data_IF_006661984076
#
_entry.id   IF_006661984076
#
_cell.length_a   1.000
_cell.length_b   1.000
_cell.length_c   1.000
_cell.angle_alpha   90.00
_cell.angle_beta   90.00
_cell.angle_gamma   90.00
#
_symmetry.space_group_name_H-M   'P 1'
#
loop_
_entity.id
_entity.type
_entity.pdbx_description
1 polymer ?
#
# COMPACT_ATOMS: atom_id res chain seq x y z
N UNK A 1 -38.75 -47.73 20.98
CA UNK A 1 -38.44 -47.60 19.40
C UNK A 1 -38.33 -46.38 18.88
N UNK A 2 -39.05 -45.48 19.38
CA UNK A 2 -38.85 -44.59 18.40
C UNK A 2 -38.29 -43.42 18.82
N UNK A 3 -37.58 -43.19 20.42
CA UNK A 3 -36.63 -42.73 20.90
C UNK A 3 -35.22 -42.57 20.88
N UNK A 4 -35.29 -43.93 20.30
CA UNK A 4 -33.40 -44.61 19.87
C UNK A 4 -33.51 -44.04 18.04
N UNK A 5 -34.22 -44.11 17.41
CA UNK A 5 -34.03 -43.93 16.08
C UNK A 5 -34.20 -41.77 16.22
N UNK A 6 -34.65 -41.46 17.15
CA UNK A 6 -34.64 -39.97 17.22
C UNK A 6 -32.74 -39.65 17.06
N UNK A 7 -32.52 -40.72 18.25
CA UNK A 7 -31.23 -40.15 18.41
C UNK A 7 -29.95 -40.71 17.51
N UNK A 8 -30.36 -41.90 16.32
CA UNK A 8 -29.42 -41.85 15.61
C UNK A 8 -30.07 -41.19 14.46
N UNK A 9 -30.39 -40.91 14.17
CA UNK A 9 -30.70 -39.47 13.06
C UNK A 9 -30.13 -38.40 13.38
N UNK A 10 -30.25 -38.04 14.56
CA UNK A 10 -29.50 -36.85 15.31
C UNK A 10 -28.16 -37.22 15.33
N UNK A 11 -27.52 -38.04 15.72
CA UNK A 11 -26.13 -38.18 15.37
C UNK A 11 -25.51 -38.68 14.20
N UNK A 12 -26.39 -39.09 13.34
CA UNK A 12 -25.72 -38.65 11.53
C UNK A 12 -26.11 -37.71 11.03
N UNK A 13 -26.67 -36.80 11.16
CA UNK A 13 -27.16 -34.91 11.07
C UNK A 13 -25.68 -34.37 11.65
N UNK A 14 -25.40 -34.72 12.90
CA UNK A 14 -24.22 -34.07 13.58
C UNK A 14 -22.87 -34.32 12.93
N UNK A 15 -22.74 -36.06 12.33
CA UNK A 15 -21.85 -35.98 11.83
C UNK A 15 -21.31 -35.96 9.53
N UNK A 16 -22.64 -35.82 9.43
CA UNK A 16 -22.53 -34.63 8.36
C UNK A 16 -22.27 -33.18 8.40
N UNK A 17 -22.45 -32.31 9.28
CA UNK A 17 -22.52 -31.23 9.42
C UNK A 17 -21.09 -31.08 9.87
N UNK A 18 -20.04 -32.18 10.40
CA UNK A 18 -18.47 -31.82 10.79
C UNK A 18 -18.09 -32.17 9.36
N UNK A 19 -18.13 -33.07 8.12
CA UNK A 19 -17.63 -33.13 6.88
C UNK A 19 -17.78 -32.17 6.19
N UNK A 20 -18.34 -31.20 6.31
CA UNK A 20 -18.86 -29.84 5.66
C UNK A 20 -18.12 -29.36 5.89
N UNK A 21 -17.06 -28.77 6.75
CA UNK A 21 -16.31 -27.57 6.97
C UNK A 21 -14.65 -28.08 6.44
N UNK A 22 -14.89 -29.48 5.66
CA UNK A 22 -13.65 -30.11 4.51
C UNK A 22 -14.01 -29.52 3.17
N UNK A 23 -13.91 -27.96 3.16
CA UNK A 23 -14.11 -26.76 1.99
C UNK A 23 -12.78 -27.49 1.75
N UNK A 24 -12.34 -28.04 0.55
CA UNK A 24 -11.40 -27.78 -0.91
C UNK A 24 -11.55 -26.53 -0.87
N UNK A 25 -11.30 -25.55 -0.31
CA UNK A 25 -10.69 -24.28 -0.69
C UNK A 25 -9.68 -24.23 -1.57
N UNK A 26 -9.52 -24.29 -2.71
CA UNK A 26 -8.18 -23.40 -3.42
C UNK A 26 -7.68 -22.82 -2.55
N UNK A 27 -6.86 -23.30 -1.43
CA UNK A 27 -5.59 -22.04 -1.39
C UNK A 27 -4.84 -21.77 -2.56
N UNK A 28 -5.28 -21.17 -3.45
CA UNK A 28 -4.28 -20.87 -4.20
C UNK A 28 -3.17 -20.67 -3.23
N UNK A 29 -1.95 -21.45 -3.27
CA UNK A 29 -0.78 -21.10 -2.91
C UNK A 29 -0.46 -19.84 -3.40
N UNK A 30 -0.30 -19.36 -2.21
CA UNK A 30 0.46 -17.77 -2.42
C UNK A 30 1.83 -17.60 -3.12
N UNK A 31 2.47 -18.96 -3.28
CA UNK A 31 3.72 -19.36 -3.77
C UNK A 31 3.41 -18.94 -5.42
N UNK A 32 2.37 -18.73 -6.36
CA UNK A 32 1.89 -18.54 -7.49
C UNK A 32 1.75 -16.83 -7.83
N UNK A 33 2.25 -16.27 -6.87
CA UNK A 33 1.92 -14.72 -6.82
C UNK A 33 2.93 -13.93 -6.30
N UNK A 34 2.90 -12.85 -6.99
CA UNK A 34 3.74 -11.79 -6.50
C UNK A 34 3.27 -10.27 -5.69
N UNK A 35 3.58 -10.61 -4.94
CA UNK A 35 3.12 -9.36 -3.28
C UNK A 35 3.57 -8.11 -3.76
N UNK A 36 2.73 -7.19 -4.08
CA UNK A 36 3.28 -5.78 -3.75
C UNK A 36 3.15 -5.08 -2.96
N UNK A 37 4.40 -4.85 -2.19
CA UNK A 37 4.91 -3.97 -1.06
C UNK A 37 4.52 -2.49 -1.49
N UNK A 38 4.14 -2.41 -2.52
CA UNK A 38 4.19 -0.40 -2.56
C UNK A 38 3.97 -0.56 -3.90
N UNK A 39 2.90 0.82 -3.95
CA UNK A 39 3.35 1.03 -5.46
C UNK A 39 3.42 2.76 -5.44
N UNK A 40 4.34 3.02 -6.80
CA UNK A 40 4.92 4.32 -6.39
C UNK A 40 3.95 5.03 -7.93
N UNK A 41 3.46 6.68 -7.68
CA UNK A 41 2.88 6.74 -9.01
C UNK A 41 3.47 8.18 -9.33
N UNK A 42 3.87 8.49 -10.70
CA UNK A 42 4.42 9.94 -11.20
C UNK A 42 3.74 10.60 -12.12
N UNK A 43 3.68 11.76 -12.66
CA UNK A 43 3.16 12.33 -13.71
C UNK A 43 4.47 12.66 -14.84
N UNK A 44 4.11 12.01 -15.90
CA UNK A 44 5.12 12.00 -16.82
C UNK A 44 4.46 12.42 -18.50
N UNK A 45 4.46 14.21 -18.63
CA UNK A 45 3.32 14.31 -19.39
C UNK A 45 2.22 14.00 -19.42
N UNK A 46 1.66 13.42 -20.45
CA UNK A 46 0.14 12.82 -21.12
C UNK A 46 0.36 11.27 -20.40
N UNK A 47 1.57 10.80 -19.88
CA UNK A 47 1.27 9.78 -19.22
C UNK A 47 1.18 9.56 -17.50
N UNK A 48 1.35 8.90 -17.00
CA UNK A 48 1.27 8.19 -15.53
C UNK A 48 2.08 7.07 -15.75
N UNK A 49 3.22 7.16 -14.78
CA UNK A 49 4.32 6.33 -14.42
C UNK A 49 4.02 5.60 -13.64
N UNK A 50 3.91 4.64 -13.62
CA UNK A 50 3.48 3.32 -12.38
C UNK A 50 4.86 2.36 -12.08
N UNK A 51 4.63 2.52 -10.66
CA UNK A 51 6.30 1.59 -10.00
C UNK A 51 5.61 0.77 -9.02
N UNK A 52 5.85 -0.47 -9.49
CA UNK A 52 5.78 -1.47 -8.63
C UNK A 52 6.69 -2.08 -7.51
N UNK A 53 6.71 -2.44 -6.39
CA UNK A 53 7.99 -2.83 -5.89
C UNK A 53 6.89 -4.52 -5.11
N UNK A 54 8.08 -5.51 -5.85
CA UNK A 54 7.42 -6.45 -5.42
C UNK A 54 8.37 -7.59 -4.78
N UNK A 55 7.84 -8.24 -3.90
CA UNK A 55 8.45 -9.18 -3.04
C UNK A 55 8.08 -10.73 -3.74
N UNK A 56 9.61 -10.91 -4.41
CA UNK A 56 9.78 -12.57 -4.37
C UNK A 56 9.99 -13.55 -3.11
N UNK A 57 9.13 -14.16 -3.02
CA UNK A 57 9.22 -15.05 -1.64
C UNK A 57 10.27 -16.49 -2.85
N UNK A 58 10.64 -17.18 -2.12
CA UNK A 58 11.55 -18.22 -3.03
C UNK A 58 11.11 -19.55 -2.12
N UNK A 59 9.85 -19.84 -3.07
CA UNK A 59 9.23 -21.17 -2.17
C UNK A 59 9.93 -22.51 -2.51
N UNK A 60 10.80 -22.73 -3.01
CA UNK A 60 11.61 -23.39 -3.33
C UNK A 60 13.12 -23.76 -2.28
N UNK A 61 13.28 -22.81 -1.62
CA UNK A 61 14.47 -22.40 -0.50
C UNK A 61 13.49 -21.44 0.57
N UNK A 62 13.32 -22.03 1.71
CA UNK A 62 13.05 -21.01 2.69
C UNK A 62 13.84 -20.26 3.14
N UNK A 63 15.05 -21.16 2.79
CA UNK A 63 16.20 -20.43 3.55
C UNK A 63 17.00 -18.99 3.53
N UNK A 64 16.44 -18.63 2.03
CA UNK A 64 16.81 -17.80 1.45
C UNK A 64 15.78 -16.43 1.84
N UNK A 65 16.34 -15.44 1.91
CA UNK A 65 15.45 -14.33 2.49
C UNK A 65 14.64 -13.70 1.26
N UNK A 66 13.24 -13.37 1.76
CA UNK A 66 12.89 -12.06 0.27
C UNK A 66 13.24 -11.32 -0.21
N UNK A 67 13.28 -11.34 -1.47
CA UNK A 67 13.87 -10.36 -1.93
C UNK A 67 12.85 -9.48 -2.81
N UNK A 68 13.04 -7.87 -2.65
CA UNK A 68 12.13 -6.99 -3.68
C UNK A 68 12.69 -6.99 -4.97
N UNK A 69 11.61 -6.98 -5.75
CA UNK A 69 12.36 -6.28 -7.35
C UNK A 69 11.33 -5.44 -7.62
N UNK A 70 11.96 -4.02 -8.25
CA UNK A 70 11.21 -3.14 -8.54
C UNK A 70 10.88 -2.98 -10.40
N UNK A 71 9.57 -2.37 -10.92
CA UNK A 71 9.31 -2.36 -11.96
C UNK A 71 8.42 -1.37 -12.28
N UNK A 72 8.70 -0.64 -13.09
CA UNK A 72 7.84 0.35 -13.80
C UNK A 72 7.76 0.49 -15.61
N UNK A 73 6.52 1.37 -15.16
CA UNK A 73 5.54 1.42 -16.69
C UNK A 73 4.94 2.49 -16.79
N UNK A 74 4.74 2.60 -18.22
CA UNK A 74 4.07 4.35 -18.54
C UNK A 74 2.70 4.06 -19.58
N UNK A 75 2.09 4.39 -18.87
CA UNK A 75 0.27 4.31 -19.59
C UNK A 75 -0.34 6.00 -19.66
N UNK A 76 -1.47 5.96 -20.27
CA UNK A 76 -2.11 6.99 -20.48
C UNK A 76 -3.22 7.06 -19.27
N UNK A 77 -3.18 5.86 -18.70
CA UNK A 77 -4.01 5.04 -17.50
C UNK A 77 -3.55 4.49 -16.28
N UNK A 78 -3.46 4.01 -15.02
CA UNK A 78 -3.21 3.26 -14.45
C UNK A 78 -3.08 2.15 -14.09
N UNK A 79 -4.17 1.22 -15.30
CA UNK A 79 -5.10 -0.15 -15.71
C UNK A 79 -3.56 -0.38 -16.67
N UNK A 80 -3.36 0.30 -17.56
CA UNK A 80 -2.66 0.49 -18.72
C UNK A 80 -1.28 0.08 -18.39
N UNK A 81 -0.72 0.66 -17.27
CA UNK A 81 0.76 0.73 -16.68
C UNK A 81 0.94 -0.39 -16.00
N UNK A 82 0.12 -1.30 -15.22
CA UNK A 82 -0.47 -2.28 -14.18
C UNK A 82 -0.08 -3.84 -15.01
N UNK A 83 -1.32 -3.37 -16.30
CA UNK A 83 -0.90 -4.32 -17.34
C UNK A 83 0.44 -4.23 -17.79
N UNK A 84 1.06 -3.53 -18.05
CA UNK A 84 2.68 -3.41 -18.58
C UNK A 84 3.40 -3.86 -18.15
N UNK A 85 3.43 -3.68 -16.79
CA UNK A 85 4.37 -3.85 -15.30
C UNK A 85 3.72 -5.87 -15.34
N UNK A 86 2.41 -5.98 -15.53
CA UNK A 86 1.91 -7.71 -15.83
C UNK A 86 2.48 -8.54 -16.73
N UNK A 87 2.66 -8.34 -17.67
CA UNK A 87 3.13 -8.92 -19.03
C UNK A 87 4.45 -9.11 -18.72
N UNK A 88 5.43 -8.51 -18.18
CA UNK A 88 6.33 -8.87 -17.78
C UNK A 88 7.13 -9.85 -16.54
N UNK A 89 5.92 -10.65 -15.80
CA UNK A 89 5.68 -10.94 -14.86
C UNK A 89 5.62 -12.26 -15.25
N UNK A 90 6.33 -13.31 -14.68
CA UNK A 90 5.81 -15.14 -14.64
C UNK A 90 4.69 -15.36 -14.07
N UNK A 91 4.34 -14.44 -12.97
CA UNK A 91 3.12 -14.75 -11.83
C UNK A 91 2.48 -13.27 -11.59
N UNK A 92 1.33 -13.12 -11.28
CA UNK A 92 0.02 -12.11 -10.84
C UNK A 92 0.36 -11.38 -9.99
N UNK A 93 0.48 -9.93 -10.21
CA UNK A 93 0.44 -9.52 -8.83
C UNK A 93 -0.75 -9.48 -8.06
N UNK A 94 -0.45 -9.32 -6.75
CA UNK A 94 -1.52 -9.18 -5.83
C UNK A 94 -1.20 -7.67 -5.10
N UNK A 95 -2.34 -6.80 -5.38
CA UNK A 95 -2.03 -5.45 -4.64
C UNK A 95 -2.80 -5.23 -3.35
N UNK A 96 -3.47 -6.69 -3.21
CA UNK A 96 -4.12 -6.65 -1.46
C UNK A 96 -3.45 -6.15 -0.54
N UNK A 97 -1.55 -6.62 -0.61
CA UNK A 97 -1.07 -6.20 0.23
C UNK A 97 0.01 -5.44 -0.22
N UNK A 98 -0.14 -3.96 -0.83
CA UNK A 98 0.02 -2.95 -0.52
C UNK A 98 0.03 -2.32 0.24
N UNK A 99 1.05 -2.03 1.01
CA UNK A 99 1.15 -1.31 2.50
C UNK A 99 1.81 0.29 2.04
N UNK A 100 1.80 1.10 0.92
CA UNK A 100 2.85 2.11 0.71
C UNK A 100 2.03 2.24 -0.79
N UNK A 101 1.22 3.61 -0.60
CA UNK A 101 0.76 4.39 -1.97
C UNK A 101 1.90 5.68 -1.97
N UNK A 102 2.84 5.82 -2.75
CA UNK A 102 3.89 6.88 -3.54
C UNK A 102 3.03 7.87 -3.84
N UNK A 103 2.81 9.14 -3.43
CA UNK A 103 2.18 10.30 -5.09
C UNK A 103 4.38 10.86 -5.00
N UNK A 104 4.47 11.09 -5.95
CA UNK A 104 5.09 11.83 -6.76
C UNK A 104 5.08 13.35 -7.04
N UNK A 105 5.69 14.34 -6.67
CA UNK A 105 5.78 15.87 -6.25
C UNK A 105 5.40 16.40 -7.59
N UNK A 106 5.31 15.49 -8.44
CA UNK A 106 5.05 15.93 -10.11
C UNK A 106 3.64 15.84 -10.12
N UNK A 107 2.81 15.25 -9.13
CA UNK A 107 1.87 15.09 -9.74
C UNK A 107 0.27 16.29 -9.35
N UNK A 108 0.15 15.85 -10.94
CA UNK A 108 -1.07 16.98 -10.74
C UNK A 108 -2.32 16.79 -9.96
N UNK A 109 -3.35 17.59 -9.63
CA UNK A 109 -4.28 17.37 -9.02
C UNK A 109 -5.46 16.54 -9.84
N UNK A 110 -5.77 16.54 -10.99
CA UNK A 110 -6.26 15.40 -11.62
C UNK A 110 -5.84 14.23 -11.36
N UNK A 111 -4.45 13.64 -11.66
CA UNK A 111 -3.97 12.73 -11.10
C UNK A 111 -4.22 11.98 -10.09
N UNK A 112 -3.69 12.96 -9.43
CA UNK A 112 -4.50 12.56 -7.67
C UNK A 112 -5.49 11.98 -7.50
N UNK A 113 -6.35 12.74 -8.36
CA UNK A 113 -7.80 12.36 -7.83
C UNK A 113 -7.79 10.68 -8.56
N UNK A 114 -7.24 10.87 -10.34
CA UNK A 114 -7.46 9.06 -10.47
C UNK A 114 -6.80 8.32 -9.89
N UNK A 115 -6.04 8.38 -9.41
CA UNK A 115 -4.77 8.12 -8.28
C UNK A 115 -6.01 7.10 -7.25
N UNK A 116 -6.76 8.24 -6.31
CA UNK A 116 -7.46 7.78 -5.49
C UNK A 116 -9.06 7.28 -6.11
N UNK A 117 -9.36 7.21 -6.93
CA UNK A 117 -10.45 6.76 -7.63
C UNK A 117 -10.16 5.47 -8.06
N UNK A 118 -9.16 5.10 -8.67
CA UNK A 118 -8.53 3.91 -9.12
C UNK A 118 -8.29 2.69 -7.58
N UNK A 119 -7.49 3.67 -6.34
CA UNK A 119 -7.43 2.73 -5.47
C UNK A 119 -8.33 2.59 -4.78
N UNK A 120 -9.83 3.12 -4.70
CA UNK A 120 -10.95 3.46 -3.88
C UNK A 120 -12.04 2.20 -4.77
N UNK A 121 -12.52 2.53 -6.31
CA UNK A 121 -13.48 1.83 -6.84
C UNK A 121 -12.99 0.47 -7.12
N UNK A 122 -11.69 0.61 -7.64
CA UNK A 122 -11.36 -1.02 -7.88
C UNK A 122 -10.98 -2.06 -6.90
N UNK A 123 -10.61 -1.68 -5.33
CA UNK A 123 -10.71 -2.53 -4.31
C UNK A 123 -10.45 -3.63 -4.04
N UNK A 124 -8.53 -3.23 -4.64
CA UNK A 124 -7.36 -3.86 -4.77
C UNK A 124 -6.53 -3.70 -4.50
N UNK A 125 -6.45 -2.37 -3.47
CA UNK A 125 -5.31 -1.95 -2.99
C UNK A 125 -6.26 -1.50 -1.22
N UNK A 126 -5.26 -2.26 -0.25
CA UNK A 126 -6.06 -2.45 1.24
C UNK A 126 -5.89 -0.68 1.30
N UNK A 127 -7.61 -0.09 2.08
CA UNK A 127 -7.60 1.54 2.27
C UNK A 127 -6.62 1.56 3.43
N UNK A 128 -6.06 0.61 3.88
CA UNK A 128 -5.29 0.83 5.38
C UNK A 128 -3.50 1.32 5.09
N UNK A 129 -3.41 0.94 3.71
CA UNK A 129 -2.72 1.82 2.91
C UNK A 129 -1.83 2.97 3.56
N UNK A 130 -0.89 3.26 3.96
CA UNK A 130 -0.08 4.77 3.89
C UNK A 130 -0.49 5.60 2.35
N UNK A 131 -0.47 6.55 2.32
CA UNK A 131 0.44 7.42 1.30
C UNK A 131 1.27 8.27 2.22
N UNK A 132 2.44 8.33 1.12
CA UNK A 132 3.14 9.19 1.50
C UNK A 132 3.97 10.02 -0.13
N UNK A 133 4.32 10.91 0.16
CA UNK A 133 5.17 11.52 -1.11
C UNK A 133 6.44 11.73 -1.09
N UNK A 134 6.69 11.61 -1.96
CA UNK A 134 8.14 11.30 -2.87
C UNK A 134 8.54 11.73 -4.07
N UNK A 135 10.22 12.82 -4.09
CA UNK A 135 10.26 13.58 -5.14
C UNK A 135 10.28 12.66 -6.42
N UNK A 136 10.86 10.90 -6.40
CA UNK A 136 10.73 10.42 -7.34
C UNK A 136 10.09 8.96 -6.50
N UNK A 137 8.94 8.36 -6.58
CA UNK A 137 8.72 7.26 -6.25
C UNK A 137 9.70 5.96 -6.60
N UNK A 138 9.46 5.94 -8.38
CA UNK A 138 10.88 4.84 -8.53
C UNK A 138 12.30 5.00 -7.99
N UNK A 139 12.49 5.91 -7.66
CA UNK A 139 14.33 6.45 -7.26
C UNK A 139 13.76 5.64 -5.47
N UNK A 140 13.17 6.14 -4.84
CA UNK A 140 12.53 5.79 -3.48
C UNK A 140 12.40 4.33 -3.36
N UNK A 141 11.43 3.46 -4.50
CA UNK A 141 11.05 2.07 -4.28
C UNK A 141 12.24 1.50 -5.01
N UNK A 142 12.90 1.87 -5.96
CA UNK A 142 14.09 1.26 -6.43
C UNK A 142 15.57 0.87 -5.43
N UNK A 143 15.35 1.73 -4.45
CA UNK A 143 16.78 1.98 -3.77
C UNK A 143 16.74 0.56 -2.38
N UNK A 144 17.84 0.73 -1.86
CA UNK A 144 18.78 -0.78 -1.26
C UNK A 144 17.70 -0.43 0.10
N UNK A 145 16.65 -1.47 0.48
CA UNK A 145 16.23 -1.73 1.75
C UNK A 145 17.20 -1.78 2.98
N UNK A 146 17.29 -0.97 3.98
CA UNK A 146 17.55 -0.96 5.22
C UNK A 146 17.59 -2.14 6.39
N UNK A 147 16.26 -2.66 6.45
CA UNK A 147 16.16 -3.63 7.10
C UNK A 147 15.50 -4.71 7.02
N UNK A 148 14.75 -4.57 5.99
CA UNK A 148 13.33 -5.47 5.75
C UNK A 148 14.02 -6.20 4.32
N UNK A 149 13.06 -7.08 3.98
CA UNK A 149 13.37 -6.96 2.16
C UNK A 149 12.33 -6.21 1.27
N UNK A 150 11.96 -5.21 1.65
CA UNK A 150 11.51 -4.33 0.82
C UNK A 150 10.99 -2.77 1.60
N UNK A 151 11.96 -1.74 0.61
CA UNK A 151 12.02 -0.78 1.19
C UNK A 151 10.69 -0.14 1.47
N UNK A 152 9.32 -0.49 0.98
CA UNK A 152 7.85 -0.31 1.41
C UNK A 152 7.44 -0.72 2.67
N UNK A 153 8.30 -1.69 3.47
CA UNK A 153 7.96 -2.03 4.49
C UNK A 153 8.95 -1.13 5.55
N UNK A 154 9.78 -1.21 5.15
CA UNK A 154 11.10 0.05 6.26
C UNK A 154 9.93 1.29 6.08
N UNK A 155 9.48 2.00 5.07
CA UNK A 155 9.02 2.65 5.34
C UNK A 155 8.04 2.89 6.16
N UNK A 156 7.11 1.52 6.00
CA UNK A 156 5.40 1.82 7.40
C UNK A 156 6.00 1.23 8.67
N UNK A 157 7.17 0.51 9.09
CA UNK A 157 7.81 0.53 9.78
C UNK A 157 7.99 1.97 10.69
N UNK A 158 8.51 2.82 10.05
CA UNK A 158 9.47 4.01 10.45
C UNK A 158 8.20 4.93 10.63
N UNK A 159 6.70 5.22 9.62
CA UNK A 159 5.42 5.99 10.12
C UNK A 159 5.01 5.04 11.33
N UNK A 160 4.60 4.01 11.91
CA UNK A 160 4.30 3.00 12.57
C UNK A 160 4.95 3.50 14.05
N UNK A 161 6.40 3.46 13.93
CA UNK A 161 7.66 4.06 14.93
C UNK A 161 7.18 5.41 15.37
N UNK A 162 6.93 6.22 14.18
CA UNK A 162 7.00 7.50 14.65
C UNK A 162 5.52 8.07 15.59
N UNK A 163 4.33 7.80 14.81
CA UNK A 163 3.37 7.64 15.63
C UNK A 163 3.64 7.30 17.16
N UNK A 164 4.33 6.01 17.31
CA UNK A 164 3.84 5.98 18.87
C UNK A 164 4.69 6.58 19.58
N UNK A 165 5.80 7.53 18.74
CA UNK A 165 6.86 8.26 19.80
C UNK A 165 6.92 9.88 20.10
N UNK A 166 6.28 10.62 18.80
CA UNK A 166 6.52 11.79 19.08
C UNK A 166 4.70 12.55 19.23
N UNK A 167 3.97 12.02 18.78
CA UNK A 167 2.42 12.22 18.96
C UNK A 167 2.22 13.06 18.12
N UNK A 168 3.31 13.52 16.59
CA UNK A 168 3.03 14.06 15.60
C UNK A 168 2.33 12.28 14.17
N UNK A 169 1.62 12.19 14.76
CA UNK A 169 1.10 11.59 13.69
C UNK A 169 0.81 11.91 12.30
N UNK A 170 1.59 11.65 11.48
CA UNK A 170 0.97 12.06 10.22
C UNK A 170 0.01 10.20 9.41
N UNK A 171 -0.45 9.68 10.16
CA UNK A 171 -1.63 8.99 9.86
C UNK A 171 -2.10 9.39 8.57
N UNK A 172 -1.16 9.10 7.55
CA UNK A 172 -1.73 9.20 6.08
C UNK A 172 -2.05 7.93 5.38
N UNK A 173 -3.50 7.15 6.31
CA UNK A 173 -3.89 6.31 5.61
C UNK A 173 -4.98 6.27 4.38
N UNK A 174 -4.87 5.61 3.74
CA UNK A 174 -5.43 6.20 2.11
C UNK A 174 -7.17 6.39 2.70
N UNK A 175 -7.99 5.69 3.77
CA UNK A 175 -9.09 5.76 3.97
C UNK A 175 -9.30 6.87 4.89
N UNK A 176 -8.06 7.67 5.26
CA UNK A 176 -8.16 8.91 6.09
C UNK A 176 -8.16 10.08 5.02
N UNK A 177 -7.38 9.63 4.09
CA UNK A 177 -7.35 11.04 3.01
C UNK A 177 -8.15 11.07 2.20
N UNK A 178 -8.97 9.85 1.72
CA UNK A 178 -10.82 9.87 1.03
C UNK A 178 -11.49 10.03 1.93
N UNK A 179 -11.62 10.43 3.46
CA UNK A 179 -12.71 10.35 4.10
C UNK A 179 -12.44 12.03 3.73
N UNK A 180 -11.20 12.65 4.24
CA UNK A 180 -11.03 14.04 4.71
C UNK A 180 -11.69 14.76 2.92
N UNK A 181 -11.40 13.91 2.20
CA UNK A 181 -11.97 14.60 0.64
C UNK A 181 -13.07 14.70 0.05
N UNK A 182 -13.99 13.65 0.39
CA UNK A 182 -15.60 13.46 0.80
C UNK A 182 -16.00 13.95 1.60
N UNK A 183 -15.42 14.99 2.65
CA UNK A 183 -16.27 15.54 3.40
C UNK A 183 -15.65 17.53 3.22
N UNK A 184 -15.19 17.47 2.14
CA UNK A 184 -14.28 19.02 1.42
C UNK A 184 -13.38 19.48 2.44
N UNK A 185 -12.78 18.81 3.40
CA UNK A 185 -11.44 19.03 3.47
C UNK A 185 -10.82 19.05 2.42
N UNK A 186 -10.30 20.20 1.87
CA UNK A 186 -9.03 20.30 0.53
C UNK A 186 -8.21 20.51 1.26
N UNK A 187 -7.28 20.32 2.27
CA UNK A 187 -6.09 20.25 3.06
C UNK A 187 -5.46 19.21 3.74
N UNK A 188 -4.68 18.12 3.39
CA UNK A 188 -3.99 17.43 4.21
C UNK A 188 -2.73 17.30 3.99
N UNK A 189 -1.87 16.56 4.77
CA UNK A 189 -0.65 16.41 4.86
C UNK A 189 0.06 14.98 4.56
N UNK A 190 0.93 14.63 3.68
CA UNK A 190 1.64 13.58 3.53
C UNK A 190 2.83 13.12 3.93
N UNK A 191 3.35 12.13 4.79
CA UNK A 191 4.97 12.53 5.29
C UNK A 191 5.80 12.10 4.10
N UNK A 192 6.55 12.68 3.74
CA UNK A 192 7.75 12.93 2.73
C UNK A 192 8.88 11.92 2.82
N UNK A 193 9.20 11.01 2.38
CA UNK A 193 10.09 9.96 2.59
C UNK A 193 11.35 10.43 0.61
N UNK A 194 12.39 10.19 1.48
CA UNK A 194 13.54 10.26 0.22
C UNK A 194 14.32 8.80 -0.14
N UNK A 195 15.12 8.91 -1.21
CA UNK A 195 16.00 7.73 -0.65
C UNK A 195 17.43 8.35 -0.95
N UNK A 196 18.62 7.75 0.32
CA UNK A 196 19.99 8.02 0.80
C UNK A 196 20.90 7.15 0.79
N UNK A 197 22.05 6.99 0.56
CA UNK A 197 22.92 5.84 0.55
C UNK A 197 22.80 4.71 1.88
N UNK A 198 22.15 5.04 3.04
CA UNK A 198 21.65 4.07 3.50
C UNK A 198 20.60 3.68 3.90
N UNK A 199 19.47 3.87 2.63
CA UNK A 199 17.94 3.62 2.76
C UNK A 199 17.45 4.48 2.64
N UNK A 200 15.89 4.35 2.76
CA UNK A 200 14.78 5.40 2.81
C UNK A 200 14.90 6.49 4.04
N UNK A 201 14.67 7.53 3.59
CA UNK A 201 14.57 8.61 5.04
C UNK A 201 13.83 9.57 4.72
N UNK A 202 12.95 9.66 6.23
CA UNK A 202 12.05 10.81 6.32
C UNK A 202 12.33 12.37 5.84
N UNK A 203 11.95 12.68 5.23
CA UNK A 203 12.45 13.93 5.23
C UNK A 203 11.40 15.31 5.26
N UNK A 204 10.39 14.77 5.99
CA UNK A 204 9.64 15.69 6.61
C UNK A 204 8.10 15.78 6.02
N UNK A 205 7.57 16.85 5.93
CA UNK A 205 6.15 16.84 4.82
C UNK A 205 5.53 17.45 3.92
N UNK A 206 4.82 16.55 3.05
CA UNK A 206 4.41 17.47 1.71
C UNK A 206 2.88 17.90 2.07
N UNK A 207 2.45 19.37 2.32
CA UNK A 207 1.12 19.55 2.31
C UNK A 207 0.66 19.82 0.90
N UNK A 208 -0.81 19.22 0.96
CA UNK A 208 -1.69 19.13 -0.48
C UNK A 208 -2.91 20.11 0.05
N UNK A 209 -3.12 20.90 -1.13
CA UNK A 209 -4.89 22.00 -1.26
C UNK A 209 -4.94 21.58 -2.25
N UNK A 210 -6.47 21.25 -2.46
CA UNK A 210 -6.96 20.45 -3.93
C UNK A 210 -6.43 19.25 -4.43
N UNK A 211 -6.21 18.83 -4.00
CA UNK A 211 -4.90 17.94 -4.40
C UNK A 211 -3.69 17.67 -5.34
N UNK A 212 -3.63 19.17 -4.86
CA UNK A 212 -2.10 19.72 -5.28
C UNK A 212 -1.43 19.77 -4.28
N UNK A 213 0.48 19.52 -4.75
CA UNK A 213 1.23 19.95 -3.65
C UNK A 213 1.79 21.07 -3.78
N UNK A 214 1.37 21.83 -2.47
CA UNK A 214 1.25 23.59 -2.46
C UNK A 214 2.67 24.12 -1.42
N UNK A 215 3.29 22.77 -0.37
CA UNK A 215 4.20 23.13 0.17
C UNK A 215 4.68 21.81 0.45
N UNK A 216 6.36 22.25 0.82
CA UNK A 216 7.16 20.76 1.47
C UNK A 216 7.52 21.87 2.57
N UNK A 217 7.60 20.85 3.59
CA UNK A 217 8.23 20.81 4.97
C UNK A 217 9.20 20.20 5.46
N UNK A 218 10.43 20.21 6.06
CA UNK A 218 11.63 19.86 6.37
C UNK A 218 11.39 19.21 7.51
N UNK A 219 11.70 18.23 8.09
CA UNK A 219 11.99 17.23 9.24
C UNK A 219 11.98 18.62 10.42
N UNK A 220 13.30 19.14 10.21
CA UNK A 220 13.28 20.28 11.71
C UNK A 220 12.36 21.12 11.76
N UNK A 221 11.94 21.67 10.49
CA UNK A 221 10.72 22.70 10.88
C UNK A 221 9.36 21.53 11.07
N UNK A 222 9.35 20.92 10.58
CA UNK A 222 7.94 19.65 10.92
C UNK A 222 7.85 19.99 12.66
N UNK A 223 9.13 19.38 13.51
CA UNK A 223 9.33 19.10 14.68
C UNK A 223 9.35 20.37 15.44
N UNK A 224 9.48 21.33 14.73
CA UNK A 224 9.49 22.53 15.84
C UNK A 224 8.09 23.29 15.53
N UNK A 225 7.25 22.82 15.13
CA UNK A 225 5.79 23.46 14.98
C UNK A 225 4.94 22.10 14.98
N UNK A 226 4.51 21.68 16.54
CA UNK A 226 3.12 21.09 16.52
C UNK A 226 2.44 20.94 15.73
N UNK A 227 2.27 20.67 14.71
CA UNK A 227 1.34 20.66 13.39
C UNK A 227 0.07 19.13 14.01
N UNK A 228 -1.18 19.73 14.76
CA UNK A 228 -1.98 19.20 15.01
C UNK A 228 -3.01 19.64 13.79
N UNK A 229 -2.72 18.38 13.02
CA UNK A 229 -4.32 18.09 11.67
C UNK A 229 -4.90 18.45 12.37
N UNK A 230 -6.09 19.06 11.50
CA UNK A 230 -7.78 19.23 12.47
C UNK A 230 -8.30 18.07 12.01
N UNK A 231 -8.95 17.19 13.32
CA UNK A 231 -9.59 15.91 13.03
C UNK A 231 -9.18 15.01 14.45
N UNK A 232 -8.32 15.41 15.47
CA UNK A 232 -8.61 14.19 16.36
C UNK A 232 -9.07 14.84 18.16
N UNK A 233 -9.77 14.70 18.22
CA UNK A 233 -10.16 14.33 19.54
C UNK A 233 -9.98 13.67 20.39
#
# INVERSE_FOLDING_TARGET
MIKRLCLTISSLIFLTCLSACGGTGDSIKNDRRFMVSALGFEADGFLIKVTAELIVINSENPDVSPEARVFSAKSRDIEGALEEISSRLSKPMLLEHCGIIAIGESMTAERFSQICDYCFYENRITLSAYMISAKSPELLLGGKPESSAATGYDIMNMIERQSKSDGISTDSRFFEIESARENGKNTFALPRFGMTEDGAADEGIAIFENDRLVRLVSREAANSVCFRLPGRR
#
